data_IF_933627889382
#
_entry.id   IF_933627889382
#
_cell.length_a   1.000
_cell.length_b   1.000
_cell.length_c   1.000
_cell.angle_alpha   90.00
_cell.angle_beta   90.00
_cell.angle_gamma   90.00
#
_symmetry.space_group_name_H-M   'P 1'
#
loop_
_entity.id
_entity.type
_entity.pdbx_description
1 polymer ?
#
# COMPACT_ATOMS: atom_id res chain seq x y z
N UNK A 1 17.94 -19.06 -3.89
CA UNK A 1 17.28 -18.89 -4.75
C UNK A 1 16.37 -18.21 -4.64
N UNK A 2 15.85 -17.10 -5.88
CA UNK A 2 14.51 -16.34 -5.82
C UNK A 2 13.54 -17.50 -6.35
N UNK A 3 13.93 -18.74 -7.27
CA UNK A 3 12.44 -19.41 -7.90
C UNK A 3 12.40 -20.53 -7.39
N UNK A 4 10.92 -20.58 -7.06
CA UNK A 4 9.69 -21.65 -6.22
C UNK A 4 9.28 -22.69 -7.43
N UNK A 5 9.53 -23.62 -6.98
CA UNK A 5 9.07 -25.48 -7.32
C UNK A 5 7.55 -25.26 -7.19
N UNK A 6 7.02 -25.19 -8.49
CA UNK A 6 5.43 -25.63 -8.16
C UNK A 6 4.98 -26.94 -7.85
N UNK A 7 4.32 -26.76 -7.65
CA UNK A 7 3.25 -28.39 -7.32
C UNK A 7 3.73 -29.70 -8.48
N UNK A 8 3.81 -30.51 -8.58
CA UNK A 8 4.48 -31.84 -9.21
C UNK A 8 5.64 -32.50 -8.54
N UNK A 9 5.82 -33.57 -9.43
CA UNK A 9 6.85 -34.32 -9.48
C UNK A 9 8.51 -33.43 -9.95
N UNK A 10 9.48 -32.98 -9.11
CA UNK A 10 10.43 -32.80 -9.28
C UNK A 10 12.11 -33.70 -9.31
N UNK A 11 12.47 -33.77 -10.53
CA UNK A 11 13.88 -34.55 -10.28
C UNK A 11 15.19 -33.60 -9.97
N UNK A 12 15.39 -33.54 -8.75
CA UNK A 12 16.85 -32.80 -8.10
C UNK A 12 17.81 -33.91 -7.71
N UNK A 13 19.00 -33.58 -7.64
CA UNK A 13 20.33 -33.63 -7.27
C UNK A 13 20.48 -33.85 -5.42
N UNK A 14 20.17 -34.79 -4.69
CA UNK A 14 19.92 -34.63 -3.32
C UNK A 14 21.12 -34.15 -2.60
N UNK A 15 22.23 -34.46 -3.09
CA UNK A 15 23.56 -33.78 -3.23
C UNK A 15 23.69 -32.07 -3.04
N UNK A 16 23.12 -31.55 -3.83
CA UNK A 16 23.45 -30.66 -4.19
C UNK A 16 21.90 -29.23 -3.87
N UNK A 17 21.36 -29.81 -3.60
CA UNK A 17 19.39 -29.34 -3.30
C UNK A 17 18.68 -29.56 -2.34
N UNK A 18 18.42 -28.96 -1.05
CA UNK A 18 18.12 -29.27 0.25
C UNK A 18 15.97 -28.39 -0.19
N UNK A 19 15.29 -29.18 -0.46
CA UNK A 19 14.05 -28.82 -0.59
C UNK A 19 13.05 -28.87 0.42
N UNK A 20 13.12 -27.30 0.52
CA UNK A 20 11.96 -26.83 2.24
C UNK A 20 10.17 -27.15 1.67
N UNK A 21 10.03 -27.72 2.28
CA UNK A 21 8.20 -27.46 1.56
C UNK A 21 7.34 -26.30 2.62
N UNK A 22 6.78 -25.60 2.00
CA UNK A 22 6.53 -24.43 3.01
C UNK A 22 4.71 -24.29 2.21
N UNK A 23 4.13 -24.31 3.26
CA UNK A 23 2.20 -23.71 2.73
C UNK A 23 2.35 -22.38 2.03
N UNK A 24 1.29 -22.68 1.22
CA UNK A 24 1.19 -21.33 0.32
C UNK A 24 0.57 -20.31 1.04
N UNK A 25 0.96 -19.12 1.01
CA UNK A 25 -0.30 -17.68 1.70
C UNK A 25 -1.10 -17.69 1.19
N UNK A 26 -2.10 -17.46 2.05
CA UNK A 26 -4.03 -17.65 1.64
C UNK A 26 -3.51 -16.06 2.58
N UNK A 27 -4.32 -15.23 1.54
CA UNK A 27 -5.27 -13.94 1.98
C UNK A 27 -6.50 -13.86 1.89
N UNK A 28 -7.40 -13.59 3.22
CA UNK A 28 -9.01 -13.94 3.41
C UNK A 28 -9.61 -12.39 2.80
N UNK A 29 -10.78 -12.69 2.59
CA UNK A 29 -11.61 -11.78 1.56
C UNK A 29 -11.47 -10.05 2.21
N UNK A 30 -11.08 -10.35 3.98
CA UNK A 30 -11.44 -9.35 4.70
C UNK A 30 -10.13 -8.27 5.03
N UNK A 31 -9.08 -9.04 4.31
CA UNK A 31 -7.73 -8.75 4.79
C UNK A 31 -6.65 -8.26 3.66
N UNK A 32 -5.84 -7.97 3.58
CA UNK A 32 -4.49 -7.42 2.87
C UNK A 32 -3.45 -7.87 3.41
N UNK A 33 -2.64 -8.18 1.86
CA UNK A 33 -1.34 -9.10 2.74
C UNK A 33 -0.32 -7.89 2.06
N UNK A 34 0.36 -7.80 3.37
CA UNK A 34 1.67 -6.49 3.03
C UNK A 34 3.30 -7.05 2.67
N UNK A 35 3.74 -6.36 1.91
CA UNK A 35 4.62 -7.02 0.71
C UNK A 35 6.19 -6.96 1.49
N UNK A 36 7.14 -7.21 2.09
CA UNK A 36 8.54 -6.62 2.21
C UNK A 36 9.67 -7.57 1.63
N UNK A 37 9.99 -7.36 0.41
CA UNK A 37 11.49 -7.63 0.09
C UNK A 37 12.65 -7.91 0.96
N UNK A 38 13.25 -9.18 1.01
CA UNK A 38 14.51 -9.03 1.94
C UNK A 38 15.39 -8.79 1.32
N UNK A 39 15.62 -8.54 0.06
CA UNK A 39 16.46 -8.69 -1.10
C UNK A 39 16.37 -8.02 -2.25
N UNK A 40 17.03 -6.96 -3.02
CA UNK A 40 17.03 -6.61 -4.14
C UNK A 40 17.75 -5.18 -4.10
N UNK A 41 17.06 -4.59 -5.06
CA UNK A 41 18.18 -3.03 -4.81
C UNK A 41 17.95 -2.44 -3.99
N UNK A 42 18.65 -1.69 -3.11
CA UNK A 42 18.46 -0.74 -2.05
C UNK A 42 17.73 0.63 -2.63
N UNK A 43 16.15 1.05 -1.96
CA UNK A 43 15.58 2.19 -2.10
C UNK A 43 16.77 3.57 -2.10
N UNK A 44 16.56 4.00 -3.41
CA UNK A 44 16.95 5.85 -3.16
C UNK A 44 16.85 6.40 -2.31
N UNK A 45 17.80 7.37 -1.60
CA UNK A 45 17.53 8.07 -1.35
C UNK A 45 16.53 9.51 -0.92
N UNK A 46 15.69 9.32 0.38
CA UNK A 46 14.21 9.82 0.76
C UNK A 46 13.03 8.94 0.14
N UNK A 47 13.23 7.57 -0.17
CA UNK A 47 12.10 7.06 -0.24
C UNK A 47 12.21 5.65 0.95
N UNK A 48 10.58 5.63 1.30
CA UNK A 48 10.51 4.60 1.63
C UNK A 48 10.19 3.06 1.57
N UNK A 49 9.37 3.46 0.42
CA UNK A 49 8.46 2.42 -0.30
C UNK A 49 9.42 2.05 -1.57
N UNK A 50 9.34 0.80 -1.85
CA UNK A 50 10.09 -0.07 -3.16
C UNK A 50 8.79 0.30 -4.61
N UNK A 51 9.16 0.52 -5.29
CA UNK A 51 8.19 0.69 -6.56
C UNK A 51 7.54 -0.01 -7.05
N UNK A 52 6.83 -0.21 -7.90
CA UNK A 52 6.11 -1.70 -8.09
C UNK A 52 7.07 -1.59 -9.70
N UNK A 53 7.21 -2.88 -9.61
CA UNK A 53 8.15 -3.56 -10.95
C UNK A 53 7.07 -4.38 -12.13
N UNK A 54 7.40 -4.70 -12.89
CA UNK A 54 6.53 -5.42 -13.82
C UNK A 54 6.90 -7.11 -13.61
N UNK A 55 5.95 -7.79 -14.33
CA UNK A 55 6.52 -9.41 -14.63
C UNK A 55 6.63 -10.33 -13.18
N UNK A 56 6.18 -10.26 -12.27
CA UNK A 56 6.57 -10.84 -11.25
C UNK A 56 5.41 -11.59 -10.62
N UNK A 57 4.63 -11.97 -11.36
CA UNK A 57 3.05 -12.40 -10.81
C UNK A 57 2.90 -12.46 -9.37
N UNK A 58 2.57 -10.83 -9.28
CA UNK A 58 1.58 -10.62 -7.79
C UNK A 58 3.06 -11.14 -6.61
N UNK A 59 4.60 -11.01 -6.98
CA UNK A 59 5.73 -11.36 -5.90
C UNK A 59 5.47 -13.27 -5.82
N UNK A 60 5.14 -13.69 -6.99
CA UNK A 60 5.06 -14.87 -7.31
C UNK A 60 6.59 -15.72 -7.72
N UNK A 61 6.89 -15.09 -8.99
CA UNK A 61 8.37 -15.10 -9.54
C UNK A 61 9.51 -14.20 -9.08
N UNK A 62 9.57 -14.67 -7.73
CA UNK A 62 10.71 -14.08 -7.37
C UNK A 62 12.46 -13.72 -8.34
N UNK A 63 12.37 -14.44 -9.00
CA UNK A 63 13.53 -14.54 -9.82
C UNK A 63 13.36 -12.82 -11.61
N UNK A 64 11.56 -12.64 -11.84
CA UNK A 64 11.49 -11.59 -12.77
C UNK A 64 11.59 -10.14 -11.30
N UNK A 65 10.76 -10.38 -10.47
CA UNK A 65 11.34 -9.10 -9.38
C UNK A 65 12.65 -8.50 -9.32
N UNK A 66 13.58 -9.68 -9.06
CA UNK A 66 14.78 -9.10 -8.99
C UNK A 66 16.16 -8.59 -10.62
N UNK A 67 15.24 -9.67 -12.03
CA UNK A 67 16.08 -9.28 -12.70
C UNK A 67 15.14 -8.03 -13.12
N UNK A 68 13.91 -7.38 -13.09
CA UNK A 68 13.24 -6.07 -13.11
C UNK A 68 13.80 -4.95 -12.15
N UNK A 69 14.46 -5.03 -11.15
CA UNK A 69 14.98 -4.16 -10.44
C UNK A 69 14.15 -4.22 -9.16
N UNK A 70 13.86 -4.91 -9.30
CA UNK A 70 13.00 -5.27 -7.61
C UNK A 70 13.75 -4.20 -6.39
N UNK A 71 13.22 -3.75 -5.61
CA UNK A 71 14.13 -2.92 -4.38
C UNK A 71 13.57 -3.86 -3.15
N UNK A 72 14.60 -3.73 -2.26
CA UNK A 72 14.66 -4.32 -0.95
C UNK A 72 13.53 -3.50 0.12
N UNK A 73 12.81 -3.71 0.97
CA UNK A 73 12.26 -3.06 1.84
C UNK A 73 10.62 -3.16 1.92
N UNK A 74 10.04 -2.56 2.28
CA UNK A 74 8.29 -2.48 2.40
C UNK A 74 8.11 -2.23 0.94
N UNK A 75 7.27 -2.88 0.05
CA UNK A 75 6.81 -3.33 -0.98
C UNK A 75 5.35 -1.75 -1.41
N UNK A 76 4.63 -1.24 -1.99
CA UNK A 76 3.62 -0.21 -2.87
C UNK A 76 2.58 -1.06 -2.93
N UNK A 77 3.08 -2.27 -2.70
CA UNK A 77 1.97 -3.03 -3.59
C UNK A 77 1.52 -4.12 -2.68
N UNK A 78 0.22 -3.84 -2.94
CA UNK A 78 -0.44 -5.24 -1.56
C UNK A 78 -0.91 -6.58 -2.24
N UNK A 79 -0.95 -7.49 -1.66
CA UNK A 79 -1.72 -8.58 -1.87
C UNK A 79 -3.28 -8.66 -1.76
N UNK A 80 -3.74 -9.01 -2.93
CA UNK A 80 -5.48 -8.85 -2.64
C UNK A 80 -5.78 -10.33 -2.41
N UNK A 81 -7.06 -10.27 -1.50
CA UNK A 81 -7.70 -11.78 -0.98
C UNK A 81 -7.34 -13.03 -2.17
N UNK A 82 -6.17 -14.18 -2.04
CA UNK A 82 -6.17 -15.12 -2.92
C UNK A 82 -5.25 -16.16 -2.09
N UNK A 83 -4.62 -17.46 -3.07
CA UNK A 83 -3.77 -17.89 -2.46
C UNK A 83 -2.53 -17.91 -3.66
N UNK A 84 -1.16 -17.32 -2.59
CA UNK A 84 0.07 -17.21 -3.35
C UNK A 84 1.07 -18.12 -2.73
N UNK A 85 2.25 -18.71 -3.96
CA UNK A 85 3.04 -19.72 -4.05
C UNK A 85 4.41 -18.73 -4.16
N UNK A 86 4.22 -17.74 -2.25
CA UNK A 86 5.69 -16.89 -2.67
C UNK A 86 6.92 -17.54 -1.63
N UNK A 87 7.84 -17.11 -2.18
CA UNK A 87 9.20 -16.91 -1.36
C UNK A 87 9.23 -16.88 -0.36
N UNK A 88 9.23 -16.98 0.88
CA UNK A 88 9.15 -16.78 2.28
C UNK A 88 10.94 -16.42 2.20
N UNK A 89 11.77 -16.76 1.61
CA UNK A 89 13.26 -16.47 1.75
C UNK A 89 13.75 -14.89 1.17
N UNK A 90 12.55 -14.82 -0.05
CA UNK A 90 12.52 -13.41 -0.62
C UNK A 90 11.84 -12.65 0.21
N UNK A 91 10.49 -13.14 0.75
CA UNK A 91 9.86 -12.04 0.55
C UNK A 91 8.65 -12.20 1.95
N UNK A 92 8.96 -11.19 2.59
CA UNK A 92 8.03 -11.21 4.55
C UNK A 92 6.71 -10.75 3.65
N UNK A 93 5.13 -11.90 4.38
CA UNK A 93 4.05 -11.63 4.14
C UNK A 93 3.47 -11.06 5.42
N UNK A 94 2.71 -10.25 5.56
CA UNK A 94 2.30 -10.02 7.13
C UNK A 94 0.75 -9.26 5.88
N UNK A 95 -0.14 -9.73 6.76
CA UNK A 95 -1.63 -9.86 6.49
C UNK A 95 -2.32 -8.54 7.77
N UNK A 96 -3.11 -7.98 7.41
CA UNK A 96 -3.93 -7.13 7.65
C UNK A 96 -5.11 -7.17 7.50
N UNK A 97 -5.76 -6.37 8.63
CA UNK A 97 -7.16 -6.31 8.07
C UNK A 97 -7.50 -4.91 6.65
N UNK A 98 -9.09 -5.36 6.00
CA UNK A 98 -9.04 -3.97 5.06
C UNK A 98 -9.66 -2.83 5.95
N UNK A 99 -9.14 -1.43 5.51
CA UNK A 99 -9.89 -0.59 5.97
C UNK A 99 -11.89 -0.37 5.79
N UNK A 100 -12.18 -0.65 6.95
CA UNK A 100 -13.38 -0.42 6.95
C UNK A 100 -13.92 0.92 7.11
N UNK A 101 -14.55 1.64 6.61
CA UNK A 101 -15.51 2.83 6.96
C UNK A 101 -16.79 2.75 7.08
N UNK A 102 -17.39 2.67 8.55
CA UNK A 102 -18.84 2.86 7.91
C UNK A 102 -19.93 3.88 7.87
N UNK A 103 -21.32 3.63 7.64
CA UNK A 103 -22.30 4.88 7.25
C UNK A 103 -21.76 5.62 8.74
N UNK A 104 -22.29 7.30 8.11
CA UNK A 104 -21.88 8.24 9.56
C UNK A 104 -20.58 8.71 9.52
N UNK A 105 -19.48 7.52 9.12
CA UNK A 105 -18.23 8.08 9.56
C UNK A 105 -16.78 8.23 8.46
N UNK A 106 -16.15 9.09 8.50
CA UNK A 106 -15.68 8.92 7.10
C UNK A 106 -14.06 8.72 7.55
N UNK A 107 -13.05 8.22 6.10
CA UNK A 107 -11.33 7.82 6.95
C UNK A 107 -10.72 8.95 6.45
N UNK A 108 -9.86 9.46 7.62
CA UNK A 108 -9.05 10.47 7.36
C UNK A 108 -7.27 10.19 7.21
N UNK A 109 -7.29 10.43 5.98
CA UNK A 109 -5.93 9.77 5.42
C UNK A 109 -4.73 10.62 5.83
N UNK A 110 -3.61 10.29 6.11
CA UNK A 110 -1.76 10.73 6.07
C UNK A 110 -1.16 9.99 5.67
N UNK A 111 -0.38 10.21 3.96
CA UNK A 111 0.52 9.39 3.80
C UNK A 111 1.91 9.31 4.18
N UNK A 112 2.79 8.39 4.17
CA UNK A 112 3.71 8.42 4.70
C UNK A 112 5.27 8.14 3.86
N UNK A 113 4.81 8.01 3.15
CA UNK A 113 5.90 8.43 1.82
C UNK A 113 5.68 9.72 0.87
N UNK A 114 5.98 10.15 -0.31
CA UNK A 114 6.22 10.86 -1.11
C UNK A 114 7.02 12.08 -1.01
N UNK A 115 6.36 13.37 -1.91
CA UNK A 115 7.02 14.52 -1.47
C UNK A 115 6.48 15.11 -0.31
N UNK A 116 7.60 16.38 0.10
CA UNK A 116 7.01 16.84 1.29
C UNK A 116 5.69 17.51 0.87
N UNK A 117 4.96 18.54 2.01
CA UNK A 117 3.89 19.38 1.82
C UNK A 117 4.59 20.86 1.18
N UNK A 118 3.96 21.14 0.32
CA UNK A 118 4.14 22.76 -0.19
C UNK A 118 4.71 23.34 1.21
N UNK A 119 5.18 24.26 1.32
CA UNK A 119 5.33 25.50 2.74
C UNK A 119 4.21 26.51 2.69
N UNK A 120 4.18 26.44 3.96
CA UNK A 120 2.94 26.84 4.57
C UNK A 120 1.40 26.68 4.66
N UNK A 121 1.37 25.38 4.12
CA UNK A 121 -0.18 24.60 3.49
C UNK A 121 0.04 23.15 4.81
N UNK A 122 -1.39 23.21 4.69
CA UNK A 122 -1.60 22.15 6.36
C UNK A 122 -1.69 20.58 5.80
N UNK A 123 -2.62 20.69 4.71
CA UNK A 123 -3.14 19.25 3.89
C UNK A 123 -2.05 19.05 2.49
N UNK A 124 -1.63 17.95 2.21
CA UNK A 124 -1.43 17.67 0.87
C UNK A 124 -2.72 17.85 -0.35
N UNK A 125 -1.70 18.02 -1.47
CA UNK A 125 -2.63 18.47 -2.40
C UNK A 125 -3.69 17.28 -2.89
N UNK A 126 -4.21 17.64 -3.77
CA UNK A 126 -5.70 16.04 -4.04
C UNK A 126 -4.38 15.72 -5.71
N UNK A 127 -3.98 14.40 -5.28
CA UNK A 127 -3.73 13.50 -6.76
C UNK A 127 -4.86 12.60 -7.18
N UNK A 128 -4.33 12.21 -8.58
CA UNK A 128 -5.30 11.62 -9.52
C UNK A 128 -5.01 9.71 -9.03
N UNK A 129 -6.11 9.02 -9.77
CA UNK A 129 -5.76 7.76 -10.06
C UNK A 129 -5.48 6.63 -8.91
N UNK A 130 -4.93 7.09 -7.65
CA UNK A 130 -4.67 6.24 -6.38
C UNK A 130 -6.09 5.45 -6.13
N UNK A 131 -7.50 5.60 -6.65
CA UNK A 131 -8.81 4.71 -5.93
C UNK A 131 -8.61 4.68 -4.54
N UNK A 132 -8.95 5.42 -3.90
CA UNK A 132 -9.36 6.15 -2.75
C UNK A 132 -7.72 5.39 -1.77
N UNK A 133 -7.10 5.61 -2.13
CA UNK A 133 -5.64 5.63 -1.43
C UNK A 133 -5.49 3.72 -1.60
N UNK A 134 -5.98 2.59 -2.66
CA UNK A 134 -5.94 1.49 -2.80
C UNK A 134 -5.28 1.55 -4.23
N UNK A 135 -4.34 2.69 -4.81
CA UNK A 135 -3.43 2.28 -5.67
C UNK A 135 -2.30 2.83 -4.94
N UNK A 136 -1.41 2.11 -4.26
CA UNK A 136 -0.12 3.57 -3.64
C UNK A 136 0.71 3.58 -4.70
N UNK A 137 1.36 3.02 -5.60
CA UNK A 137 2.17 3.38 -6.88
C UNK A 137 1.48 4.40 -7.60
N UNK A 138 -0.21 5.18 -7.71
CA UNK A 138 -0.55 5.73 -8.59
C UNK A 138 -0.64 6.78 -7.89
N UNK A 139 -0.43 6.66 -6.07
CA UNK A 139 -0.51 8.10 -5.72
C UNK A 139 1.01 8.11 -5.43
N UNK A 140 2.08 7.44 -5.67
CA UNK A 140 3.62 7.95 -5.35
C UNK A 140 4.26 8.53 -6.46
N UNK A 141 3.82 7.96 -7.80
CA UNK A 141 4.09 8.74 -8.86
C UNK A 141 3.44 9.35 -9.63
N UNK A 142 2.23 10.43 -9.08
CA UNK A 142 1.25 11.85 -9.16
C UNK A 142 2.06 12.51 -8.25
N UNK A 143 3.07 12.85 -7.54
CA UNK A 143 3.62 13.35 -6.74
C UNK A 143 2.91 13.59 -5.67
N UNK A 144 1.95 11.90 -4.85
CA UNK A 144 1.77 12.08 -3.61
C UNK A 144 2.37 12.62 -2.46
N UNK A 145 1.66 13.48 -1.89
CA UNK A 145 2.53 14.31 -0.39
C UNK A 145 2.84 13.63 0.54
N UNK A 146 4.10 13.52 1.67
CA UNK A 146 3.59 12.94 2.89
C UNK A 146 2.84 14.01 4.24
N UNK A 147 2.08 13.10 5.09
CA UNK A 147 1.17 14.32 5.95
C UNK A 147 -0.16 14.06 5.59
N UNK A 148 -0.99 14.51 6.17
CA UNK A 148 -2.40 14.78 5.63
C UNK A 148 -2.85 15.09 4.88
N UNK A 149 -4.01 13.87 3.88
CA UNK A 149 -4.22 14.67 2.69
C UNK A 149 -5.59 15.33 2.82
N UNK A 150 -6.07 15.83 1.85
CA UNK A 150 -7.13 16.81 1.77
C UNK A 150 -8.36 15.62 1.38
N UNK A 151 -8.09 15.05 0.49
CA UNK A 151 -9.54 13.45 0.61
C UNK A 151 -9.30 12.73 1.58
N UNK A 152 -10.71 12.64 1.55
CA UNK A 152 -11.01 11.57 2.95
C UNK A 152 -11.74 10.62 2.24
N UNK A 153 -11.82 9.17 2.92
CA UNK A 153 -12.53 8.12 2.62
C UNK A 153 -13.78 7.72 2.76
N UNK A 154 -14.75 7.88 2.34
CA UNK A 154 -16.18 7.89 2.17
C UNK A 154 -16.37 6.45 2.85
N UNK A 155 -17.78 5.99 3.47
CA UNK A 155 -17.81 5.10 3.81
C UNK A 155 -17.83 3.63 2.21
N UNK A 156 -17.47 2.58 3.32
CA UNK A 156 -17.10 1.51 2.82
C UNK A 156 -16.38 0.57 3.19
N UNK A 157 -15.52 -0.26 2.51
CA UNK A 157 -14.00 -1.06 2.63
C UNK A 157 -13.21 -0.60 1.13
N UNK A 158 -11.44 -0.89 1.84
CA UNK A 158 -10.83 -0.90 1.36
C UNK A 158 -9.75 -1.23 1.37
N UNK A 159 -8.92 -1.61 0.41
CA UNK A 159 -7.75 -2.22 0.37
C UNK A 159 -6.71 -1.58 0.24
N UNK A 160 -5.98 -0.81 1.54
CA UNK A 160 -5.18 0.19 1.72
C UNK A 160 -3.88 -0.68 1.93
N UNK A 161 -3.08 -0.30 1.78
CA UNK A 161 -1.58 -0.70 2.18
C UNK A 161 -0.97 0.42 3.82
N UNK A 162 -1.86 -0.36 4.61
CA UNK A 162 -1.75 0.37 5.70
C UNK A 162 0.01 0.98 6.26
N UNK A 163 1.01 0.46 5.84
CA UNK A 163 2.41 1.10 6.14
C UNK A 163 2.66 2.27 5.22
N UNK A 164 1.89 2.33 4.13
CA UNK A 164 2.07 3.73 3.42
C UNK A 164 1.34 4.88 3.62
N UNK A 165 -0.24 4.44 4.14
CA UNK A 165 -1.35 5.72 4.61
C UNK A 165 -1.87 4.94 6.08
N UNK A 166 -1.99 6.38 6.80
CA UNK A 166 -2.27 5.79 8.19
C UNK A 166 -4.01 6.39 8.07
N UNK A 167 -4.87 5.53 8.07
CA UNK A 167 -6.51 5.88 7.92
C UNK A 167 -6.95 6.16 9.23
N UNK A 168 -7.59 6.70 9.78
CA UNK A 168 -8.16 7.35 11.02
C UNK A 168 -9.67 7.47 10.38
N UNK A 169 -10.21 6.18 11.35
CA UNK A 169 -11.97 6.67 11.31
C UNK A 169 -12.51 7.46 11.75
N UNK A 170 -13.39 8.45 11.86
CA UNK A 170 -13.73 9.42 12.61
C UNK A 170 -15.34 9.86 12.35
N UNK A 171 -16.35 10.17 13.34
CA UNK A 171 -17.58 10.77 13.19
C UNK A 171 -17.77 11.11 11.76
N UNK A 172 -18.62 11.43 10.94
CA UNK A 172 -18.56 12.62 9.77
C UNK A 172 -19.72 13.66 10.71
N UNK A 173 -19.16 14.71 10.41
CA UNK A 173 -20.30 16.03 10.70
C UNK A 173 -21.48 16.23 9.91
N UNK A 174 -22.67 15.64 10.81
CA UNK A 174 -24.35 15.91 10.42
C UNK A 174 -24.46 17.33 10.75
N UNK A 175 -25.08 18.03 10.19
CA UNK A 175 -26.01 19.47 10.11
C UNK A 175 -27.96 18.73 9.93
N UNK A 176 -28.53 19.21 10.78
CA UNK A 176 -29.45 19.05 11.07
C UNK A 176 -30.49 19.53 10.00
N UNK A 177 -31.98 18.87 10.24
CA UNK A 177 -32.63 19.73 8.72
C UNK A 177 -33.27 21.23 9.41
N UNK A 178 -33.22 21.66 10.70
CA UNK A 178 -33.07 22.87 10.83
C UNK A 178 -31.73 23.50 11.71
N UNK A 179 -31.03 23.49 11.07
CA UNK A 179 -29.49 23.82 11.59
C UNK A 179 -28.67 24.18 10.14
N UNK A 180 -27.67 25.31 10.35
CA UNK A 180 -26.77 25.23 9.41
C UNK A 180 -25.41 25.45 9.41
N UNK A 181 -25.01 24.74 8.89
CA UNK A 181 -23.26 24.44 9.33
C UNK A 181 -22.52 25.76 8.64
N UNK A 182 -21.57 26.42 9.97
CA UNK A 182 -20.71 27.03 9.40
C UNK A 182 -19.06 26.81 8.95
N UNK A 183 -18.46 27.14 8.24
CA UNK A 183 -16.91 26.33 8.01
C UNK A 183 -16.10 27.64 7.84
N UNK A 184 -15.03 26.99 8.52
CA UNK A 184 -14.06 27.94 8.78
C UNK A 184 -12.63 27.23 8.00
N UNK A 185 -12.05 27.48 7.16
CA UNK A 185 -11.32 27.01 6.40
C UNK A 185 -9.64 26.95 7.24
N UNK A 186 -9.05 26.12 7.85
CA UNK A 186 -7.89 25.91 8.28
C UNK A 186 -6.46 26.31 7.07
N UNK A 187 -6.83 25.65 6.33
CA UNK A 187 -6.21 25.47 5.39
C UNK A 187 -6.40 26.40 3.78
N UNK A 188 -5.09 27.05 2.97
CA UNK A 188 -5.28 27.61 1.70
C UNK A 188 -4.69 28.50 1.44
N UNK A 189 -5.31 29.48 0.65
CA UNK A 189 -4.51 30.77 0.15
C UNK A 189 -4.99 32.33 0.94
N UNK A 190 -4.46 32.73 1.72
CA UNK A 190 -4.86 33.87 1.68
C UNK A 190 -5.80 34.74 0.83
N UNK A 191 -6.75 35.08 2.28
CA UNK A 191 -7.54 36.09 1.05
C UNK A 191 -6.99 37.34 0.39
N UNK A 192 -7.64 37.64 -0.86
CA UNK A 192 -7.09 38.55 -1.49
C UNK A 192 -7.33 39.64 -0.66
N UNK A 193 -6.93 41.15 -0.35
CA UNK A 193 -6.96 42.35 0.58
C UNK A 193 -8.31 43.07 0.13
#
# INVERSE_FOLDING_TARGET
>A
QARVLQPGLHVLAPIIYNVAKQPMIEISQDEVGLVESIDGRPLEPGQIFARRVAGHDTFQDGEKFLQNGGQKGPQVDILSPGKYRINVYLFNVRTVPAVTVDQGEVGVVSGRDGVPITAGRLLAHKVAGHQAFQDGEAFLSSDGQIGPQIEVILPGRYRINTDLFNVEVRPATIVEANQIGLVTAKDGAPLPP
#
